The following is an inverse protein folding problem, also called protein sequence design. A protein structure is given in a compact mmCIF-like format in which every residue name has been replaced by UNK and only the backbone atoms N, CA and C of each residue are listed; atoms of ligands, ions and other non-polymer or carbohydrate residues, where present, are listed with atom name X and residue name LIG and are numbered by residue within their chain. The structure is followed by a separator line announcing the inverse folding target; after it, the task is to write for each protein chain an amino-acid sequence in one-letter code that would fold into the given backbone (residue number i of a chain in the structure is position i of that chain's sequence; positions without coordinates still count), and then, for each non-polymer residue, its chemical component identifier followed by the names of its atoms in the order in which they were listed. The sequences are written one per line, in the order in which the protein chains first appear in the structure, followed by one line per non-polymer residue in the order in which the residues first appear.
data_IF_525366920786
#
_entry.id   IF_525366920786
#
_cell.length_a   1.000
_cell.length_b   1.000
_cell.length_c   1.000
_cell.angle_alpha   90.00
_cell.angle_beta   90.00
_cell.angle_gamma   90.00
#
_symmetry.space_group_name_H-M   'P 1'
#
loop_
_entity.id
_entity.type
_entity.pdbx_description
1 polymer ?
#
# COMPACT_ATOMS: atom_id res chain seq x y z
N UNK A 1 -9.30 7.79 -22.61
CA UNK A 1 -8.17 6.95 -21.96
C UNK A 1 -8.62 6.14 -21.11
N UNK A 2 -8.02 4.74 -21.18
CA UNK A 2 -8.60 3.95 -19.97
C UNK A 2 -7.80 3.97 -18.64
N UNK A 3 -8.84 4.32 -17.47
CA UNK A 3 -8.26 4.63 -16.40
C UNK A 3 -7.26 3.74 -15.74
N UNK A 4 -6.41 3.92 -15.15
CA UNK A 4 -5.66 2.58 -14.26
C UNK A 4 -6.10 2.33 -13.02
N UNK A 5 -6.41 1.10 -12.92
CA UNK A 5 -7.41 0.78 -11.46
C UNK A 5 -6.92 1.02 -10.03
N UNK A 6 -5.78 1.92 -10.00
CA UNK A 6 -5.47 2.41 -9.06
C UNK A 6 -5.83 4.13 -8.60
N UNK A 7 -5.94 4.92 -9.91
CA UNK A 7 -6.39 5.95 -9.73
C UNK A 7 -7.43 6.62 -9.61
N UNK A 8 -8.87 5.56 -8.80
CA UNK A 8 -9.70 5.78 -8.10
C UNK A 8 -9.66 6.00 -6.83
N UNK A 9 -8.12 5.53 -6.21
CA UNK A 9 -8.02 5.83 -5.43
C UNK A 9 -6.71 7.21 -4.97
N UNK A 10 -6.61 7.48 -3.72
CA UNK A 10 -5.35 8.09 -3.25
C UNK A 10 -4.08 7.11 -3.93
N UNK A 11 -3.20 8.12 -4.38
CA UNK A 11 -2.21 7.03 -4.92
C UNK A 11 -0.74 7.83 -4.95
N UNK A 12 0.27 7.24 -4.83
CA UNK A 12 1.79 7.82 -5.10
C UNK A 12 2.81 7.13 -5.28
N UNK A 13 3.63 7.13 -5.90
CA UNK A 13 4.90 6.20 -6.54
C UNK A 13 5.83 6.68 -5.36
N UNK A 14 6.39 5.59 -4.71
CA UNK A 14 7.71 6.20 -3.70
C UNK A 14 9.30 6.16 -4.44
N UNK A 15 10.15 6.61 -4.00
CA UNK A 15 11.52 6.94 -4.31
C UNK A 15 11.90 5.41 -4.85
N UNK A 16 11.75 4.52 -4.36
CA UNK A 16 12.32 3.00 -4.77
C UNK A 16 11.32 2.74 -5.59
N UNK A 17 10.20 3.08 -6.18
CA UNK A 17 9.70 2.89 -7.39
C UNK A 17 7.95 1.68 -6.80
N UNK A 18 8.14 1.44 -5.43
CA UNK A 18 6.71 1.17 -5.05
C UNK A 18 5.35 2.19 -5.12
N UNK A 19 4.15 1.44 -5.82
CA UNK A 19 3.02 1.70 -6.23
C UNK A 19 2.43 1.51 -4.40
N UNK A 20 2.44 2.93 -3.57
CA UNK A 20 1.47 2.94 -2.68
C UNK A 20 -0.23 3.37 -3.05
N UNK A 21 -1.03 2.60 -2.40
CA UNK A 21 -2.23 2.83 -2.54
C UNK A 21 -2.89 3.50 -1.22
N UNK A 22 -3.71 4.23 -1.08
CA UNK A 22 -4.64 4.69 0.03
C UNK A 22 -6.33 4.86 -0.29
N UNK A 23 -7.25 4.18 0.73
CA UNK A 23 -8.38 4.93 0.74
C UNK A 23 -9.02 6.29 0.82
N UNK A 24 -9.61 6.98 0.57
CA UNK A 24 -10.15 7.72 0.58
C UNK A 24 -11.57 7.93 2.01
N UNK A 25 -12.02 6.97 1.94
CA UNK A 25 -12.85 6.46 2.86
C UNK A 25 -13.28 5.21 3.50
N UNK A 26 -13.92 4.33 4.69
CA UNK A 26 -14.38 3.48 5.21
C UNK A 26 -14.02 2.45 3.57
N UNK A 27 -14.91 2.74 3.26
CA UNK A 27 -15.82 2.13 2.34
C UNK A 27 -14.45 1.67 0.91
N UNK A 28 -13.40 2.61 0.80
CA UNK A 28 -12.36 2.28 -0.22
C UNK A 28 -11.17 1.45 0.68
N UNK A 29 -10.78 1.83 1.53
CA UNK A 29 -10.11 1.28 2.66
C UNK A 29 -10.68 -0.29 2.83
N UNK A 30 -11.90 -0.60 2.66
CA UNK A 30 -11.99 -2.54 2.84
C UNK A 30 -12.19 -2.98 1.73
N UNK A 31 -12.40 -2.22 0.40
CA UNK A 31 -11.97 -2.56 -0.98
C UNK A 31 -10.49 -2.55 -0.81
N UNK A 32 -9.96 -1.72 -0.92
CA UNK A 32 -8.18 -2.29 -0.73
C UNK A 32 -7.93 -3.29 -0.02
N UNK A 33 -8.42 -3.69 1.00
CA UNK A 33 -7.93 -4.76 1.49
C UNK A 33 -8.22 -6.02 1.24
N UNK A 34 -9.90 -6.18 0.68
CA UNK A 34 -10.48 -7.44 0.27
C UNK A 34 -10.19 -7.59 -0.74
N UNK A 35 -9.81 -6.32 -2.21
CA UNK A 35 -9.95 -6.84 -3.30
C UNK A 35 -8.51 -6.29 -4.32
N UNK A 36 -7.85 -5.55 -3.54
CA UNK A 36 -6.78 -5.26 -3.87
C UNK A 36 -5.12 -5.50 -2.99
N UNK A 37 -5.04 -5.88 -1.69
CA UNK A 37 -4.13 -6.71 -1.19
C UNK A 37 -3.40 -7.85 -1.12
N UNK A 38 -2.28 -8.08 -1.92
CA UNK A 38 -2.08 -9.62 -2.39
C UNK A 38 -0.98 -10.03 -1.07
N UNK A 39 -0.73 -11.74 -1.91
CA UNK A 39 0.44 -11.79 -1.06
C UNK A 39 2.04 -10.97 -1.32
N UNK A 40 2.64 -10.71 -0.60
CA UNK A 40 4.02 -9.74 -0.59
C UNK A 40 3.41 -8.38 -0.21
N UNK A 41 2.17 -7.98 -0.31
CA UNK A 41 2.19 -6.59 -0.39
C UNK A 41 2.31 -6.09 1.65
N UNK A 42 2.61 -5.02 1.61
CA UNK A 42 2.46 -4.72 3.27
C UNK A 42 1.36 -3.56 3.30
N UNK A 43 0.12 -3.57 4.54
CA UNK A 43 -0.34 -3.27 4.95
C UNK A 43 0.53 -2.05 6.17
N UNK A 44 -0.11 -0.17 5.97
CA UNK A 44 0.35 0.70 6.86
C UNK A 44 -0.56 1.36 7.15
N UNK A 45 -0.43 1.98 8.29
CA UNK A 45 -1.43 2.37 9.17
C UNK A 45 -1.12 2.91 10.91
N UNK A 46 -1.86 3.61 10.86
CA UNK A 46 -1.49 4.66 12.22
C UNK A 46 -2.49 5.01 13.37
N UNK A 47 -2.15 4.97 14.48
CA UNK A 47 -2.95 4.30 15.39
C UNK A 47 -3.79 6.18 15.70
N UNK A 48 -4.08 6.44 14.81
CA UNK A 48 -4.85 8.03 14.89
C UNK A 48 -6.35 8.05 13.91
N UNK A 49 -7.13 8.58 14.49
CA UNK A 49 -8.69 9.11 14.17
C UNK A 49 -8.32 9.32 12.60
N UNK A 50 -9.24 8.96 11.33
CA UNK A 50 -9.07 9.16 10.11
C UNK A 50 -7.37 9.15 9.46
N UNK A 51 -6.74 8.22 10.42
CA UNK A 51 -5.38 7.76 9.59
C UNK A 51 -5.91 6.85 8.31
N UNK A 52 -5.35 6.83 6.78
CA UNK A 52 -5.65 6.25 5.76
C UNK A 52 -4.88 4.59 5.93
N UNK A 53 -5.61 3.82 5.58
CA UNK A 53 -5.10 2.65 5.65
C UNK A 53 -4.23 2.47 4.20
N UNK A 54 -2.97 2.46 4.38
CA UNK A 54 -2.24 2.19 2.92
C UNK A 54 -1.67 1.08 2.62
N UNK A 55 -1.69 0.08 1.58
CA UNK A 55 -1.08 -0.70 0.94
C UNK A 55 0.30 -0.42 0.15
N UNK A 56 1.55 -1.08 0.48
CA UNK A 56 2.74 -1.39 -0.79
C UNK A 56 2.00 -2.12 -1.59
N UNK A 57 2.31 -1.77 -3.06
CA UNK A 57 1.78 -3.11 -3.87
C UNK A 57 3.39 -3.60 -3.69
N UNK A 58 3.91 -4.92 -4.04
CA UNK A 58 5.25 -5.54 -3.74
C UNK A 58 4.81 -7.00 -4.64
N UNK A 59 4.09 -7.11 -5.86
CA UNK A 59 4.23 -8.50 -6.43
C UNK A 59 5.37 -9.23 -6.55
N UNK A 60 6.29 -8.91 -6.47
CA UNK A 60 7.78 -9.36 -6.00
C UNK A 60 8.55 -10.14 -4.36
N UNK A 61 7.60 -10.29 -4.34
CA UNK A 61 7.69 -10.25 -2.36
C UNK A 61 8.63 -9.89 -1.96
N UNK A 62 9.47 -8.86 -2.44
CA UNK A 62 11.22 -8.77 -2.09
C UNK A 62 10.89 -7.63 -0.39
N UNK A 63 12.23 -7.76 0.00
CA UNK A 63 12.46 -7.09 1.42
C UNK A 63 11.60 -5.91 0.46
N UNK A 64 10.81 -4.70 1.77
CA UNK A 64 10.56 -3.33 1.15
C UNK A 64 11.52 -2.46 1.44
N UNK A 65 12.28 -1.27 0.59
CA UNK A 65 13.18 -0.63 1.57
C UNK A 65 12.20 0.18 2.80
N UNK A 66 13.10 0.94 3.60
CA UNK A 66 12.81 1.36 4.55
C UNK A 66 12.18 2.83 4.47
N UNK A 67 13.12 3.69 3.12
CA UNK A 67 12.63 5.01 2.73
C UNK A 67 11.44 4.47 2.26
N UNK A 68 11.03 3.36 1.35
CA UNK A 68 9.59 3.70 0.90
C UNK A 68 7.70 3.19 2.15
N UNK A 69 8.57 2.50 3.25
CA UNK A 69 7.84 2.05 4.48
C UNK A 69 8.10 3.79 5.02
N UNK A 70 8.64 4.52 5.38
CA UNK A 70 8.35 5.97 5.58
C UNK A 70 7.68 6.78 4.93
N UNK A 71 7.58 6.69 3.53
CA UNK A 71 6.86 7.54 2.80
C UNK A 71 5.74 7.20 2.88
N UNK A 72 5.30 5.37 2.89
CA UNK A 72 3.92 5.28 3.03
C UNK A 72 3.39 5.22 4.79
N UNK A 73 4.04 5.77 5.56
CA UNK A 73 3.63 6.05 6.57
C UNK A 73 3.64 7.53 6.94
N UNK A 74 4.00 8.28 6.50
CA UNK A 74 3.94 9.98 6.03
C UNK A 74 2.18 10.02 5.79
N UNK A 75 2.24 8.88 4.68
CA UNK A 75 1.28 9.53 4.03
C UNK A 75 -0.42 8.68 4.84
N UNK A 76 0.23 7.59 5.24
CA UNK A 76 -1.11 7.24 6.78
C UNK A 76 -1.24 8.37 7.34
N UNK A 77 -0.03 9.29 8.05
CA UNK A 77 -0.33 9.81 9.58
C UNK A 77 -0.82 11.24 8.55
N UNK A 78 -0.44 11.48 8.01
CA UNK A 78 -1.00 13.00 7.00
C UNK A 78 -2.21 13.06 7.05
N UNK A 79 -2.54 12.36 6.49
CA UNK A 79 -4.51 11.86 6.19
C UNK A 79 -5.08 11.90 7.69
N UNK A 80 -4.64 11.75 8.90
CA UNK A 80 -4.94 11.81 9.78
C UNK A 80 -5.31 12.98 10.64
N UNK A 81 -5.95 12.83 12.12
CA UNK A 81 -6.16 13.92 12.71
C UNK A 81 -4.48 14.50 13.53
N UNK A 82 -3.69 14.15 12.76
CA UNK A 82 -2.16 14.35 13.41
C UNK A 82 -2.26 15.92 12.42
N UNK A 83 -2.53 15.82 11.35
CA UNK A 83 -2.66 17.04 10.41
C UNK A 83 -3.28 18.10 11.10
N UNK A 84 -4.30 18.34 11.66
CA UNK A 84 -4.68 19.52 11.84
C UNK A 84 -4.39 19.62 13.44
N UNK A 85 -4.23 18.73 13.92
CA UNK A 85 -3.36 18.88 15.71
C UNK A 85 -2.23 19.10 15.97
N UNK A 86 -1.41 19.06 14.49
CA UNK A 86 0.08 19.16 14.74
C UNK A 86 0.73 18.70 15.58
N UNK A 87 0.23 17.27 15.66
CA UNK A 87 0.74 15.89 16.67
C UNK A 87 1.80 15.38 15.69
N UNK A 88 3.15 15.26 16.01
CA UNK A 88 3.78 14.19 15.58
C UNK A 88 3.84 12.81 16.20
N UNK A 89 3.51 11.74 15.30
CA UNK A 89 2.86 10.14 15.36
C UNK A 89 3.80 9.05 14.98
N UNK A 90 3.73 7.98 14.85
CA UNK A 90 4.36 7.17 14.28
C UNK A 90 3.35 6.31 13.19
N UNK A 91 3.67 6.08 12.34
CA UNK A 91 2.69 4.96 11.56
C UNK A 91 3.50 3.34 12.23
N UNK A 92 2.30 2.45 11.59
CA UNK A 92 2.97 1.19 11.24
C UNK A 92 2.94 -0.12 10.53
N UNK A 93 3.55 -1.03 10.45
CA UNK A 93 3.23 -1.91 8.98
C UNK A 93 3.22 -3.02 9.75
N UNK A 94 2.38 -4.18 8.74
CA UNK A 94 2.65 -5.37 9.06
C UNK A 94 2.09 -6.31 7.18
N UNK A 95 2.59 -6.76 7.51
CA UNK A 95 2.68 -8.03 6.32
C UNK A 95 0.95 -8.33 6.09
N UNK A 96 0.51 -8.68 4.73
CA UNK A 96 -0.52 -8.79 4.64
C UNK A 96 -1.34 -9.98 5.27
N UNK A 97 -0.84 -10.83 5.64
CA UNK A 97 -1.45 -12.11 6.07
C UNK A 97 -1.69 -11.64 7.98
N UNK A 98 -1.55 -10.90 8.35
CA UNK A 98 -1.64 -10.20 9.47
C UNK A 98 -3.04 -9.14 9.73
N UNK A 99 -3.47 -8.77 8.11
CA UNK A 99 -5.05 -8.12 8.38
C UNK A 99 -5.70 -8.67 7.83
N UNK A 100 -6.94 -9.05 8.79
CA UNK A 100 -7.91 -10.04 8.56
C UNK A 100 -9.19 -8.51 8.81
N UNK A 101 -10.37 -9.32 8.06
CA UNK A 101 -11.87 -8.58 7.96
C UNK A 101 -12.49 -9.79 9.52
N UNK A 102 -12.01 -10.91 9.91
CA UNK A 102 -12.96 -11.68 10.97
C UNK A 102 -12.65 -11.23 12.29
N UNK A 103 -13.68 -10.45 12.95
CA UNK A 103 -13.18 -10.40 14.43
C UNK A 103 -13.16 -11.61 15.35
N UNK A 104 -13.07 -11.50 16.32
CA UNK A 104 -12.93 -12.26 17.51
C UNK A 104 -14.06 -12.58 17.93
N UNK A 105 -14.93 -13.88 17.95
CA UNK A 105 -16.25 -14.51 18.43
C UNK A 105 -17.07 -13.65 19.10
N UNK A 106 -18.36 -13.33 18.74
CA UNK A 106 -19.15 -12.58 19.44
C UNK A 106 -18.56 -10.98 19.27
N UNK A 107 -17.84 -10.38 18.38
CA UNK A 107 -17.66 -8.78 18.17
C UNK A 107 -17.77 -8.81 16.51
N UNK A 108 -18.54 -7.27 16.62
CA UNK A 108 -18.63 -6.94 15.03
C UNK A 108 -17.34 -5.65 14.49
N UNK A 109 -16.71 -5.97 13.08
CA UNK A 109 -16.12 -5.09 12.48
C UNK A 109 -17.06 -4.36 11.57
N UNK A 110 -17.06 -2.88 12.08
CA UNK A 110 -17.82 -1.86 10.82
C UNK A 110 -16.77 -1.58 9.64
N UNK A 111 -17.53 -1.23 8.81
CA UNK A 111 -16.59 -1.15 7.41
C UNK A 111 -15.27 -0.06 7.22
N UNK A 112 -14.45 -0.42 6.87
CA UNK A 112 -13.08 -0.32 6.82
C UNK A 112 -12.12 -0.13 8.10
N UNK A 113 -12.64 -1.11 9.24
CA UNK A 113 -12.21 -1.60 10.32
C UNK A 113 -11.39 -3.32 10.01
N UNK A 114 -10.32 -3.03 10.35
CA UNK A 114 -9.35 -4.26 10.17
C UNK A 114 -8.79 -4.82 11.94
N UNK A 115 -9.02 -6.47 11.82
CA UNK A 115 -7.93 -6.96 13.07
C UNK A 115 -6.53 -6.95 12.31
N UNK A 116 -5.65 -6.28 13.34
CA UNK A 116 -4.14 -6.98 13.26
C UNK A 116 -3.93 -8.17 13.51
N UNK A 117 -3.09 -9.08 13.51
CA UNK A 117 -3.19 -10.25 14.30
C UNK A 117 -1.34 -9.98 14.05
N UNK A 118 -0.50 -10.33 15.25
CA UNK A 118 0.68 -10.58 15.99
C UNK A 118 1.11 -9.33 15.50
N UNK A 119 2.14 -9.11 15.57
CA UNK A 119 3.37 -7.79 16.46
C UNK A 119 2.98 -6.91 15.08
N UNK A 120 2.54 -5.72 15.38
CA UNK A 120 2.95 -3.72 14.52
C UNK A 120 4.70 -3.70 14.50
N UNK A 121 5.14 -3.60 13.01
CA UNK A 121 6.41 -2.93 13.23
C UNK A 121 6.08 -0.81 13.29
N UNK A 122 6.79 -0.74 13.95
CA UNK A 122 6.44 0.84 14.06
C UNK A 122 7.73 1.23 13.39
N UNK A 123 7.21 2.60 13.09
CA UNK A 123 8.19 3.82 12.36
C UNK A 123 8.59 4.58 12.83
N UNK A 124 9.54 5.36 12.62
CA UNK A 124 9.80 6.51 13.61
C UNK A 124 8.66 7.64 13.24
N UNK A 125 9.16 8.86 14.24
CA UNK A 125 7.56 9.73 14.09
C UNK A 125 7.61 10.39 12.54
N UNK A 126 6.58 10.56 11.78
CA UNK A 126 6.03 11.16 10.41
C UNK A 126 6.40 12.42 10.51
N UNK A 127 6.77 13.12 9.64
CA UNK A 127 6.80 14.34 9.26
C UNK A 127 5.46 14.81 8.55
N UNK A 128 4.71 16.18 9.23
CA UNK A 128 3.58 16.58 8.28
C UNK A 128 3.78 17.37 7.62
N UNK A 129 4.42 16.34 6.04
CA UNK A 129 4.96 16.75 5.05
C UNK A 129 4.02 16.32 4.04
N UNK A 130 2.85 16.91 3.18
CA UNK A 130 2.13 16.11 1.86
C UNK A 130 2.53 16.83 0.62
N UNK A 131 2.44 16.98 -0.13
CA UNK A 131 2.09 17.75 -1.66
C UNK A 131 1.76 16.63 -2.69
N UNK A 132 0.98 17.82 -3.43
CA UNK A 132 0.87 17.32 -5.07
C UNK A 132 1.61 17.17 -5.98
N UNK A 133 1.15 16.89 -7.20
CA UNK A 133 2.43 16.76 -8.65
C UNK A 133 1.43 16.28 -9.67
N UNK A 134 1.93 16.91 -10.60
CA UNK A 134 1.91 16.27 -11.98
C UNK A 134 2.48 15.30 -12.49
N UNK A 135 1.84 14.31 -12.99
CA UNK A 135 2.58 12.93 -13.47
C UNK A 135 2.38 12.58 -14.23
N UNK A 136 2.95 12.81 -16.00
CA UNK A 136 3.03 12.16 -16.92
C UNK A 136 3.17 10.36 -17.50
N UNK A 137 1.81 10.01 -18.34
CA UNK A 137 2.04 8.10 -18.77
C UNK A 137 2.94 8.44 -20.37
N UNK A 138 4.05 7.66 -19.97
CA UNK A 138 4.65 7.43 -21.23
C UNK A 138 3.59 6.68 -22.44
N UNK A 139 3.88 7.10 -23.14
CA UNK A 139 2.99 6.50 -24.52
C UNK A 139 4.35 5.01 -24.23
N UNK A 140 3.33 3.98 -24.66
CA UNK A 140 3.77 2.79 -24.74
C UNK A 140 4.60 2.74 -26.09
N UNK A 141 4.90 3.40 -26.87
CA UNK A 141 5.96 3.29 -27.87
C UNK A 141 7.35 3.83 -27.80
N UNK A 142 7.25 4.63 -26.50
CA UNK A 142 8.40 5.36 -26.31
C UNK A 142 8.97 5.15 -25.19
N UNK A 143 8.36 3.89 -24.57
CA UNK A 143 8.86 3.10 -23.19
C UNK A 143 10.41 2.51 -23.13
N UNK A 144 10.69 2.39 -24.34
CA UNK A 144 11.99 1.45 -24.45
C UNK A 144 12.83 2.61 -24.29
N UNK A 145 12.96 3.99 -25.02
CA UNK A 145 13.50 4.85 -25.08
C UNK A 145 13.75 5.79 -23.40
N UNK A 146 13.04 5.10 -22.36
CA UNK A 146 13.05 6.00 -21.27
C UNK A 146 13.12 4.46 -20.08
N UNK A 147 13.65 3.51 -20.46
CA UNK A 147 13.89 2.45 -19.44
C UNK A 147 15.72 2.74 -18.84
N UNK A 148 15.92 3.81 -19.15
CA UNK A 148 17.56 4.44 -18.54
C UNK A 148 16.80 5.09 -17.73
N UNK A 149 15.86 6.22 -17.46
CA UNK A 149 15.39 7.48 -16.67
C UNK A 149 15.45 6.98 -15.42
N UNK A 150 14.86 5.80 -15.14
CA UNK A 150 15.29 4.83 -14.05
C UNK A 150 15.84 4.60 -13.35
N UNK A 151 17.12 3.82 -13.94
CA UNK A 151 18.19 3.48 -13.61
C UNK A 151 18.57 4.79 -12.53
N UNK A 152 19.34 5.93 -13.24
CA UNK A 152 19.61 7.09 -12.24
C UNK A 152 19.45 7.43 -11.14
N UNK A 153 18.01 7.16 -10.65
CA UNK A 153 17.42 7.77 -9.52
C UNK A 153 18.05 6.62 -8.25
N UNK A 154 18.34 5.53 -8.39
CA UNK A 154 19.29 4.33 -7.62
C UNK A 154 20.33 4.43 -7.49
N UNK A 155 20.97 5.71 -6.30
CA UNK A 155 22.29 5.63 -6.22
C UNK A 155 22.48 4.67 -4.85
N UNK A 156 22.92 3.62 -5.66
CA UNK A 156 23.29 2.19 -5.11
C UNK A 156 22.73 0.55 -4.91
N UNK A 157 23.53 0.22 -6.00
CA UNK A 157 23.63 -0.99 -6.29
C UNK A 157 22.87 -2.30 -5.76
N UNK A 158 22.21 -2.88 -7.00
CA UNK A 158 22.54 -4.39 -7.18
C UNK A 158 20.38 -4.67 -7.80
N UNK A 159 20.62 -5.18 -8.45
CA UNK A 159 19.34 -6.08 -9.28
C UNK A 159 18.60 -5.07 -10.06
N UNK A 160 18.65 -5.65 -11.65
CA UNK A 160 18.13 -6.14 -12.69
C UNK A 160 16.74 -6.66 -12.10
N UNK A 161 15.58 -6.14 -11.97
CA UNK A 161 14.18 -6.28 -12.09
C UNK A 161 13.50 -4.97 -12.43
N UNK A 162 13.11 -4.57 -13.93
CA UNK A 162 11.94 -3.49 -14.40
C UNK A 162 10.92 -4.20 -13.63
N UNK A 163 10.49 -3.30 -12.59
CA UNK A 163 8.97 -4.09 -12.21
C UNK A 163 8.08 -2.58 -13.18
N UNK A 164 7.61 -3.93 -14.27
CA UNK A 164 6.71 -3.60 -15.10
C UNK A 164 5.56 -3.26 -13.85
N UNK A 165 4.70 -2.39 -14.04
CA UNK A 165 3.61 -2.51 -12.95
C UNK A 165 2.69 -2.97 -14.12
N UNK A 166 1.83 -4.72 -13.08
CA UNK A 166 1.37 -5.46 -14.17
C UNK A 166 0.02 -4.65 -14.10
N UNK A 167 -0.57 -4.81 -15.12
CA UNK A 167 -1.72 -3.78 -15.42
C UNK A 167 -2.87 -5.13 -15.36
N UNK A 168 -2.97 -5.03 -13.51
CA UNK A 168 -4.01 -6.06 -13.86
C UNK A 168 -5.36 -5.91 -14.64
N UNK A 169 -5.95 -6.56 -15.28
CA UNK A 169 -6.86 -6.71 -15.91
C UNK A 169 -8.10 -6.54 -14.57
N UNK A 170 -8.81 -5.46 -14.77
CA UNK A 170 -10.15 -5.54 -13.97
C UNK A 170 -10.99 -6.55 -14.47
N UNK A 171 -11.02 -7.44 -15.30
CA UNK A 171 -12.21 -8.38 -15.54
C UNK A 171 -11.48 -9.90 -15.16
N UNK A 172 -10.42 -10.01 -14.24
CA UNK A 172 -9.82 -11.35 -14.15
C UNK A 172 -10.67 -12.05 -13.32
N UNK A 173 -11.41 -12.78 -13.08
CA UNK A 173 -12.06 -13.65 -11.69
C UNK A 173 -11.36 -13.97 -10.85
N UNK A 174 -11.74 -13.38 -9.75
CA UNK A 174 -11.29 -13.95 -8.16
C UNK A 174 -11.42 -15.62 -8.01
N UNK A 175 -10.01 -16.12 -8.91
CA UNK A 175 -10.45 -17.36 -8.08
C UNK A 175 -9.89 -17.22 -6.32
N UNK A 176 -10.99 -17.69 -6.00
CA UNK A 176 -11.41 -17.59 -4.38
C UNK A 176 -11.39 -19.07 -3.92
N UNK A 177 -9.57 -20.02 -3.92
CA UNK A 177 -9.55 -21.16 -3.17
C UNK A 177 -9.53 -20.84 -1.81
N UNK A 178 -10.41 -21.59 -1.05
CA UNK A 178 -9.97 -21.33 0.34
C UNK A 178 -8.95 -22.43 0.42
N UNK A 179 -8.39 -22.23 1.18
CA UNK A 179 -6.66 -22.51 2.02
C UNK A 179 -7.02 -23.70 2.99
N UNK A 180 -7.72 -24.94 2.35
CA UNK A 180 -8.07 -26.40 3.18
C UNK A 180 -6.75 -26.51 3.35
N UNK A 181 -5.74 -25.63 4.97
CA UNK A 181 -5.21 -25.96 6.01
C UNK A 181 -5.48 -25.81 7.12
N UNK A 182 -6.59 -26.62 8.18
CA UNK A 182 -6.09 -26.19 9.27
C UNK A 182 -7.31 -27.41 9.97
N UNK A 183 -7.44 -28.78 9.27
CA UNK A 183 -7.97 -30.07 10.40
C UNK A 183 -6.87 -30.92 9.96
N UNK A 184 -6.37 -31.08 10.97
CA UNK A 184 -5.29 -32.24 11.70
C UNK A 184 -4.72 -31.70 12.51
N UNK A 185 -4.50 -31.81 13.93
CA UNK A 185 -4.11 -32.17 15.10
C UNK A 185 -4.87 -32.01 16.25
#
# INVERSE_FOLDING_TARGET
RKSLWFEKFHWFITTDNYIVIAGCDAQQNELIVKRYMRKGDLYVHADLHGAASCVIKNPACQPVPVSTLLQAGTMSVCRSAAWNSKILSSAWWVYHHQVSKTAPSGEYLTTGSFMIRGKKNFLPPAPLIMGFGFMFRLEESSLSRHVADRKASSLSDSIDSGAIIPVLDDDAPLDFQPSVDALSA
#
